data_IF_452276604037
#
_entry.id   IF_452276604037
#
_cell.length_a   1.000
_cell.length_b   1.000
_cell.length_c   1.000
_cell.angle_alpha   90.00
_cell.angle_beta   90.00
_cell.angle_gamma   90.00
#
_symmetry.space_group_name_H-M   'P 1'
#
loop_
_entity.id
_entity.type
_entity.pdbx_description
1 polymer ?
#
# COMPACT_ATOMS: atom_id res chain seq x y z
N UNK A 1 -19.58 -53.87 -23.58
CA UNK A 1 -18.26 -54.11 -24.44
C UNK A 1 -18.60 -51.86 -24.46
N UNK A 2 -17.58 -51.49 -23.72
CA UNK A 2 -17.08 -50.07 -23.61
C UNK A 2 -16.14 -50.03 -24.69
N UNK A 3 -16.54 -48.87 -25.53
CA UNK A 3 -15.76 -48.82 -26.77
C UNK A 3 -14.40 -48.08 -26.45
N UNK A 4 -13.63 -49.06 -26.74
CA UNK A 4 -12.03 -48.12 -27.31
C UNK A 4 -12.09 -46.85 -27.28
N UNK A 5 -12.98 -46.42 -28.72
CA UNK A 5 -12.56 -45.06 -28.98
C UNK A 5 -13.24 -44.08 -27.51
N UNK A 6 -14.16 -44.59 -26.82
CA UNK A 6 -14.59 -43.77 -25.90
C UNK A 6 -13.13 -43.64 -24.80
N UNK A 7 -12.51 -44.22 -24.00
CA UNK A 7 -11.25 -44.39 -23.93
C UNK A 7 -10.08 -43.32 -24.39
N UNK A 8 -10.16 -43.59 -25.82
CA UNK A 8 -9.08 -43.00 -26.46
C UNK A 8 -8.97 -41.14 -25.64
N UNK A 9 -10.72 -40.98 -26.69
CA UNK A 9 -11.28 -39.61 -26.13
C UNK A 9 -11.14 -39.17 -25.04
N UNK A 10 -11.39 -39.98 -24.15
CA UNK A 10 -11.24 -39.69 -22.28
C UNK A 10 -9.52 -39.42 -21.83
N UNK A 11 -9.25 -40.51 -22.65
CA UNK A 11 -7.23 -39.99 -22.45
C UNK A 11 -6.79 -38.57 -22.61
N UNK A 12 -6.93 -38.01 -24.33
CA UNK A 12 -6.74 -37.48 -24.75
C UNK A 12 -7.54 -36.11 -24.03
N UNK A 13 -8.68 -35.73 -23.26
CA UNK A 13 -8.93 -34.56 -23.45
C UNK A 13 -8.50 -34.53 -21.96
N UNK A 14 -8.12 -35.79 -21.01
CA UNK A 14 -7.59 -35.09 -19.64
C UNK A 14 -6.05 -34.67 -19.83
N UNK A 15 -4.98 -35.05 -21.11
CA UNK A 15 -3.80 -34.82 -20.86
C UNK A 15 -3.77 -32.97 -21.58
N UNK A 16 -5.19 -32.46 -22.37
CA UNK A 16 -5.30 -31.13 -22.80
C UNK A 16 -5.76 -30.04 -21.71
N UNK A 17 -5.84 -30.80 -20.22
CA UNK A 17 -6.32 -29.87 -19.29
C UNK A 17 -4.82 -29.67 -18.19
N UNK A 18 -3.82 -29.74 -19.12
CA UNK A 18 -2.69 -29.52 -18.22
C UNK A 18 -2.47 -27.77 -18.73
N UNK A 19 -2.69 -27.10 -17.20
CA UNK A 19 -2.62 -25.99 -17.88
C UNK A 19 -0.96 -25.43 -18.05
N UNK A 20 -0.67 -25.15 -19.16
CA UNK A 20 0.68 -24.93 -19.27
C UNK A 20 0.62 -23.01 -18.42
N UNK A 21 1.54 -23.45 -17.29
CA UNK A 21 1.88 -22.17 -16.15
C UNK A 21 3.01 -21.07 -16.69
N UNK A 22 2.37 -20.49 -17.16
CA UNK A 22 3.30 -19.52 -17.61
C UNK A 22 4.32 -18.98 -16.90
N UNK A 23 5.54 -19.17 -16.59
CA UNK A 23 6.76 -18.80 -15.72
C UNK A 23 7.15 -17.55 -15.83
N UNK A 24 6.78 -17.39 -16.99
CA UNK A 24 7.35 -16.01 -17.58
C UNK A 24 6.38 -14.65 -16.47
N UNK A 25 5.21 -15.16 -16.92
CA UNK A 25 4.29 -14.55 -16.05
C UNK A 25 4.30 -14.86 -14.28
N UNK A 26 4.50 -15.45 -14.64
CA UNK A 26 4.57 -15.58 -12.88
C UNK A 26 5.75 -15.13 -11.90
N UNK A 27 7.01 -15.30 -12.52
CA UNK A 27 8.87 -14.45 -12.28
C UNK A 27 8.93 -13.28 -12.69
N UNK A 28 7.98 -13.15 -13.91
CA UNK A 28 8.76 -12.02 -14.41
C UNK A 28 8.47 -10.68 -13.48
N UNK A 29 9.76 -9.68 -13.86
CA UNK A 29 9.49 -8.49 -13.45
C UNK A 29 8.29 -7.41 -13.44
N UNK A 30 7.80 -7.59 -14.74
CA UNK A 30 6.98 -6.89 -14.93
C UNK A 30 5.69 -7.56 -14.54
N UNK A 31 5.28 -8.91 -14.27
CA UNK A 31 4.27 -9.50 -13.83
C UNK A 31 4.08 -8.84 -12.42
N UNK A 32 4.87 -8.98 -11.76
CA UNK A 32 4.20 -8.19 -10.23
C UNK A 32 4.57 -6.65 -10.25
N UNK A 33 3.77 -5.89 -10.28
CA UNK A 33 3.91 -4.59 -9.91
C UNK A 33 5.04 -4.51 -8.65
N UNK A 34 6.40 -3.67 -8.72
CA UNK A 34 7.01 -3.53 -7.96
C UNK A 34 6.05 -3.12 -6.38
N UNK A 35 6.46 -3.39 -5.41
CA UNK A 35 5.76 -3.07 -3.95
C UNK A 35 5.44 -1.73 -3.80
N UNK A 36 6.74 -1.27 -4.43
CA UNK A 36 6.39 0.62 -4.15
C UNK A 36 5.79 1.31 -5.40
N UNK A 37 5.08 0.35 -6.13
CA UNK A 37 4.05 0.85 -7.45
C UNK A 37 2.98 0.44 -7.54
N UNK A 38 2.56 0.24 -6.04
CA UNK A 38 1.09 -0.45 -5.52
C UNK A 38 0.43 0.69 -4.36
N UNK A 39 -0.89 1.30 -5.17
CA UNK A 39 -1.62 2.10 -3.91
C UNK A 39 -1.93 1.40 -2.60
N UNK A 40 -1.98 2.44 -1.69
CA UNK A 40 -2.25 2.00 -0.23
C UNK A 40 -3.64 1.21 -0.21
N UNK A 41 -3.86 0.03 -0.02
CA UNK A 41 -5.29 -0.02 -0.07
C UNK A 41 -5.27 -0.39 1.89
N UNK A 42 -6.57 0.13 2.14
CA UNK A 42 -6.71 -0.61 4.09
C UNK A 42 -6.68 -2.02 4.56
N UNK A 43 -6.84 -2.80 3.63
CA UNK A 43 -6.52 -4.02 3.98
C UNK A 43 -4.86 -4.15 3.76
N UNK A 44 -4.31 -3.67 2.80
CA UNK A 44 -2.70 -4.36 3.04
C UNK A 44 -2.09 -3.31 3.73
N UNK A 45 -1.96 -1.89 4.30
CA UNK A 45 -1.19 -1.83 5.17
C UNK A 45 -1.60 -1.92 6.59
N UNK A 46 -2.61 -2.88 6.96
CA UNK A 46 -2.75 -3.28 8.60
C UNK A 46 -2.49 -2.45 9.67
N UNK A 47 -2.79 -1.14 9.65
CA UNK A 47 -2.76 -0.34 10.62
C UNK A 47 -1.13 -0.13 11.00
N UNK A 48 -0.36 0.33 10.09
CA UNK A 48 0.48 1.22 9.33
C UNK A 48 0.83 2.43 9.98
N UNK A 49 1.53 3.25 11.44
CA UNK A 49 0.78 4.37 12.08
C UNK A 49 1.85 5.14 10.82
N UNK A 50 0.08 5.87 10.44
CA UNK A 50 0.88 7.05 9.44
C UNK A 50 0.73 8.55 10.64
N UNK A 51 0.82 9.56 10.23
CA UNK A 51 0.26 10.81 11.35
C UNK A 51 -0.57 11.05 11.14
N UNK A 52 -1.55 10.96 12.27
CA UNK A 52 -2.97 11.35 12.59
C UNK A 52 -3.69 10.51 12.39
N UNK A 53 -3.46 9.01 12.16
CA UNK A 53 -4.29 8.16 11.19
C UNK A 53 -4.85 8.99 9.83
N UNK A 54 -3.80 9.73 8.79
CA UNK A 54 -3.96 10.13 7.99
C UNK A 54 -3.94 9.00 7.15
N UNK A 55 -4.30 9.07 5.75
CA UNK A 55 -4.69 7.80 5.21
C UNK A 55 -3.03 7.93 4.39
N UNK A 56 -2.35 6.72 4.33
CA UNK A 56 -0.96 6.64 3.41
C UNK A 56 -1.27 7.07 2.02
N UNK A 57 -0.38 8.21 1.23
CA UNK A 57 -0.12 7.95 0.12
C UNK A 57 1.78 8.04 -0.18
N UNK A 58 1.29 7.25 -1.61
CA UNK A 58 2.54 7.20 -2.55
C UNK A 58 3.09 8.46 -3.33
N UNK A 59 3.23 9.46 -2.67
CA UNK A 59 3.35 10.65 -3.43
C UNK A 59 3.84 10.80 -4.38
N UNK A 60 5.27 9.64 -4.78
CA UNK A 60 6.02 9.40 -6.02
C UNK A 60 5.88 8.22 -6.67
N UNK A 61 4.49 7.60 -6.36
CA UNK A 61 4.18 6.23 -6.84
C UNK A 61 3.17 6.22 -7.39
N UNK A 62 2.45 5.44 -7.46
CA UNK A 62 0.47 5.22 -8.40
C UNK A 62 -0.16 6.10 -7.90
N UNK A 63 -0.21 6.70 -6.56
CA UNK A 63 -0.49 7.43 -5.86
C UNK A 63 -0.61 9.14 -6.34
N UNK A 64 0.33 9.52 -7.15
CA UNK A 64 1.21 10.49 -7.54
C UNK A 64 -0.02 11.57 -7.97
N UNK A 65 -0.74 11.24 -8.50
CA UNK A 65 -2.09 12.14 -9.64
C UNK A 65 -3.17 12.10 -8.32
N UNK A 66 -3.14 11.59 -7.04
CA UNK A 66 -3.94 12.27 -6.10
C UNK A 66 -3.84 13.58 -5.66
N UNK A 67 -4.49 14.81 -5.94
CA UNK A 67 -4.51 16.39 -5.06
C UNK A 67 -4.90 15.87 -3.57
N UNK A 68 -3.70 16.68 -3.07
CA UNK A 68 -4.05 17.19 -1.44
C UNK A 68 -3.69 18.33 -0.81
N UNK A 69 -3.74 18.48 -0.01
CA UNK A 69 -3.96 20.38 0.11
C UNK A 69 -2.55 20.17 1.04
N UNK A 70 -2.45 19.24 2.08
CA UNK A 70 -1.26 19.24 2.71
C UNK A 70 -1.18 17.92 3.15
N UNK A 71 0.36 17.60 2.67
CA UNK A 71 1.01 16.54 2.86
C UNK A 71 1.82 16.49 4.11
N UNK A 72 2.54 15.49 4.81
CA UNK A 72 3.17 15.28 6.32
C UNK A 72 4.05 14.01 5.42
N UNK A 73 5.72 14.67 5.22
CA UNK A 73 6.34 13.84 4.62
C UNK A 73 7.82 13.54 5.86
N UNK A 74 8.35 12.22 6.02
CA UNK A 74 9.00 12.21 6.59
C UNK A 74 10.48 12.24 6.31
N UNK A 75 11.34 12.57 6.99
CA UNK A 75 12.57 12.64 5.99
C UNK A 75 13.87 12.40 7.00
N UNK A 76 14.16 11.34 7.49
CA UNK A 76 14.77 10.57 8.41
C UNK A 76 16.42 10.26 8.35
N UNK A 77 16.94 11.69 8.31
CA UNK A 77 18.45 11.82 8.15
C UNK A 77 19.36 13.09 9.49
N UNK A 78 19.90 12.62 9.79
CA UNK A 78 20.73 12.68 10.80
C UNK A 78 22.42 12.88 10.69
N UNK A 79 23.07 12.78 9.19
CA UNK A 79 24.33 12.46 8.92
C UNK A 79 25.24 13.96 9.31
N UNK A 80 24.26 14.97 8.70
CA UNK A 80 24.17 16.48 8.72
C UNK A 80 25.04 17.05 10.22
N UNK A 81 24.34 16.31 11.66
CA UNK A 81 24.67 16.76 12.73
C UNK A 81 25.85 17.36 13.11
N UNK A 82 26.17 17.80 13.83
CA UNK A 82 27.38 17.85 14.47
C UNK A 82 28.09 17.49 15.70
N UNK A 83 27.23 17.52 16.51
CA UNK A 83 27.23 16.99 17.63
C UNK A 83 26.05 16.11 18.30
N UNK A 84 25.01 16.39 18.52
CA UNK A 84 23.68 15.14 19.03
C UNK A 84 23.81 14.42 17.63
N UNK A 85 23.75 12.99 17.09
CA UNK A 85 22.93 12.46 16.16
C UNK A 85 21.57 11.90 16.80
N UNK A 86 20.64 11.61 16.45
CA UNK A 86 19.23 10.52 16.58
C UNK A 86 18.35 11.29 16.04
N UNK A 87 18.38 12.21 15.12
CA UNK A 87 16.78 13.09 14.72
C UNK A 87 16.19 12.21 13.19
N UNK A 88 16.76 11.23 13.16
CA UNK A 88 16.92 10.07 11.73
C UNK A 88 15.15 9.51 12.65
N UNK A 89 15.28 8.89 13.83
CA UNK A 89 14.24 8.17 14.51
C UNK A 89 13.19 9.55 14.86
N UNK A 90 13.23 10.93 14.79
CA UNK A 90 11.87 11.39 14.99
C UNK A 90 10.98 11.33 14.03
N UNK A 91 10.82 11.41 12.71
CA UNK A 91 9.83 10.85 11.65
C UNK A 91 9.12 9.79 12.31
N UNK A 92 9.57 8.50 12.73
CA UNK A 92 8.45 7.08 13.17
C UNK A 92 8.09 7.97 14.88
N UNK A 93 9.02 8.60 15.54
CA UNK A 93 8.49 8.85 16.77
C UNK A 93 7.43 10.01 17.19
N UNK A 94 7.07 10.78 15.96
CA UNK A 94 5.91 11.59 15.56
C UNK A 94 4.76 10.86 15.21
N UNK A 95 5.13 9.75 13.71
CA UNK A 95 4.29 9.05 13.83
C UNK A 95 3.45 8.30 14.99
N UNK A 96 4.36 7.50 15.56
CA UNK A 96 3.50 6.94 17.26
C UNK A 96 3.51 7.87 18.08
N UNK A 97 3.77 8.89 18.07
CA UNK A 97 2.78 9.99 19.21
C UNK A 97 2.01 10.55 19.20
N UNK A 98 1.49 10.53 17.33
CA UNK A 98 0.39 11.12 16.90
C UNK A 98 -1.06 9.99 16.77
N UNK A 99 -1.05 8.97 17.36
CA UNK A 99 -1.79 7.23 17.51
C UNK A 99 -3.11 8.07 17.80
N UNK A 100 -3.08 9.31 19.22
CA UNK A 100 -4.31 9.44 19.66
C UNK A 100 -4.76 10.94 18.89
N UNK A 101 -4.29 11.19 18.15
CA UNK A 101 -5.02 12.22 16.90
C UNK A 101 -5.83 11.51 15.99
N UNK A 102 -6.29 12.18 15.46
CA UNK A 102 -6.94 11.71 14.26
C UNK A 102 -7.63 13.24 13.58
N UNK A 103 -7.44 13.69 12.20
CA UNK A 103 -7.77 13.91 11.33
C UNK A 103 -9.07 14.17 10.62
N UNK A 104 -10.01 13.18 11.41
CA UNK A 104 -11.24 12.97 11.00
C UNK A 104 -12.32 13.35 12.56
N UNK A 105 -11.27 13.47 13.87
CA UNK A 105 -11.80 14.34 14.71
C UNK A 105 -12.36 15.32 14.97
N UNK A 106 -13.42 15.03 15.43
CA UNK A 106 -13.99 16.81 15.72
C UNK A 106 -13.95 17.46 16.73
N UNK A 107 -13.62 18.48 16.41
CA UNK A 107 -13.62 19.72 17.68
C UNK A 107 -14.59 20.16 17.95
N UNK A 108 -15.17 19.46 19.81
CA UNK A 108 -16.22 19.75 20.21
C UNK A 108 -16.28 20.97 20.01
N UNK A 109 -15.74 21.89 21.07
CA UNK A 109 -16.05 23.35 20.93
C UNK A 109 -16.38 24.45 19.94
N UNK A 110 -15.70 23.79 19.21
CA UNK A 110 -15.58 24.49 17.90
C UNK A 110 -16.66 24.46 16.94
N UNK A 111 -17.21 23.11 17.13
CA UNK A 111 -18.40 22.09 15.96
C UNK A 111 -17.72 22.04 14.76
N UNK A 112 -16.29 21.97 14.66
CA UNK A 112 -15.68 22.18 13.05
C UNK A 112 -14.54 20.68 13.13
N UNK A 113 -14.53 20.11 11.93
CA UNK A 113 -13.89 18.80 11.49
C UNK A 113 -12.77 19.55 11.00
N UNK A 114 -11.31 19.70 10.67
CA UNK A 114 -10.31 19.91 9.80
C UNK A 114 -10.48 19.00 8.54
N UNK A 115 -10.85 17.85 8.71
CA UNK A 115 -11.22 17.61 6.92
C UNK A 115 -12.13 17.95 6.67
N UNK A 116 -13.11 18.77 6.99
CA UNK A 116 -14.23 19.25 6.17
C UNK A 116 -13.28 20.00 5.27
N UNK A 117 -12.67 20.84 5.42
CA UNK A 117 -12.19 21.99 4.11
C UNK A 117 -10.37 21.35 3.82
N UNK A 118 -10.34 20.24 3.59
CA UNK A 118 -9.00 19.60 2.89
C UNK A 118 -9.35 18.11 2.03
N UNK A 119 -9.04 18.43 1.16
CA UNK A 119 -8.74 17.73 0.15
C UNK A 119 -8.21 16.24 -0.34
N UNK A 120 -8.29 15.22 0.06
CA UNK A 120 -7.53 14.30 0.01
C UNK A 120 -6.59 13.39 1.36
N UNK A 121 -7.74 13.83 2.17
CA UNK A 121 -8.24 13.15 3.57
C UNK A 121 -9.02 12.14 4.36
#
# INVERSE_FOLDING_TARGET
MLDLRAFILLAGASLALAHDVDFQQVFGADSHPSPSRQSWTKERWNGLVSFAAAPPLRCWGDDEDIAYDVAVIGAPFDTATSYRPGTRFGPNGIRQGSRRLSIQALNVPLKTRISDFLVGV
#
